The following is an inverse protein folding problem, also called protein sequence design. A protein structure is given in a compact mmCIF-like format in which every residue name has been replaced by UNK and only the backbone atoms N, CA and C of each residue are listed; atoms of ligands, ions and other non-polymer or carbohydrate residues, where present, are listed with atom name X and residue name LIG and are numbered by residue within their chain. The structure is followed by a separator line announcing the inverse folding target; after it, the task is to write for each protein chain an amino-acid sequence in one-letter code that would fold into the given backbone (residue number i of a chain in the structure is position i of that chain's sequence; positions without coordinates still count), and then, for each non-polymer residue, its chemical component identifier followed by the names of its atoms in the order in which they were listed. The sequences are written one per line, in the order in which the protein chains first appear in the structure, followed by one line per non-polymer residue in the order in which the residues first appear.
data_IF_723024678032
#
_entry.id   IF_723024678032
#
_cell.length_a   1.000
_cell.length_b   1.000
_cell.length_c   1.000
_cell.angle_alpha   90.00
_cell.angle_beta   90.00
_cell.angle_gamma   90.00
#
_symmetry.space_group_name_H-M   'P 1'
#
loop_
_entity.id
_entity.type
_entity.pdbx_description
1 polymer ?
#
# COMPACT_ATOMS: atom_id res chain seq x y z
N UNK A 1 2.88 -5.52 -5.11
CA UNK A 1 3.64 -4.25 -5.28
C UNK A 1 3.83 -4.29 -6.64
N UNK A 2 4.83 -3.20 -6.32
CA UNK A 2 5.96 -2.83 -7.94
C UNK A 2 6.56 -4.19 -8.24
N UNK A 3 7.13 -5.31 -7.51
CA UNK A 3 8.22 -6.18 -7.48
C UNK A 3 9.61 -5.43 -7.75
N UNK A 4 10.18 -6.39 -8.61
CA UNK A 4 11.93 -6.08 -8.25
C UNK A 4 12.48 -4.93 -9.18
N UNK A 5 12.56 -3.94 -8.41
CA UNK A 5 13.56 -2.64 -9.70
C UNK A 5 15.01 -2.66 -9.49
N UNK A 6 15.22 -2.41 -10.41
CA UNK A 6 16.95 -2.88 -10.38
C UNK A 6 17.39 -1.13 -9.99
N UNK A 7 18.56 -0.78 -9.54
CA UNK A 7 19.05 0.50 -8.79
C UNK A 7 17.93 0.98 -8.28
N UNK A 8 16.78 1.12 -7.64
CA UNK A 8 15.65 1.81 -6.97
C UNK A 8 15.74 1.83 -5.25
N UNK A 9 17.06 1.14 -5.09
CA UNK A 9 17.25 1.33 -3.29
C UNK A 9 18.77 1.88 -3.22
N UNK A 10 18.71 2.45 -1.46
CA UNK A 10 19.67 2.80 -0.54
C UNK A 10 20.19 2.21 0.20
N UNK A 11 21.72 2.47 0.31
CA UNK A 11 22.09 2.09 1.76
C UNK A 11 23.15 2.65 2.38
N UNK A 12 23.29 2.29 3.47
CA UNK A 12 24.43 3.22 4.24
C UNK A 12 26.11 2.82 3.79
N UNK A 13 26.56 4.56 3.67
CA UNK A 13 27.98 4.04 3.00
C UNK A 13 28.23 3.11 4.01
N UNK A 14 29.68 2.54 4.14
CA UNK A 14 30.91 1.65 4.77
C UNK A 14 30.97 2.77 6.31
N UNK A 15 31.51 3.75 5.99
CA UNK A 15 31.56 4.47 7.03
C UNK A 15 30.46 4.91 7.96
N UNK A 16 29.42 4.71 7.69
CA UNK A 16 28.15 4.39 8.70
C UNK A 16 27.37 3.28 9.46
N UNK A 17 28.43 2.26 8.67
CA UNK A 17 27.57 0.40 9.05
C UNK A 17 27.69 0.57 10.27
N UNK A 18 28.63 1.17 11.53
CA UNK A 18 28.07 0.69 12.76
C UNK A 18 26.65 1.42 13.01
N UNK A 19 25.97 2.12 12.22
CA UNK A 19 24.70 2.62 12.81
C UNK A 19 23.29 2.01 11.49
N UNK A 20 24.14 0.89 10.95
CA UNK A 20 23.53 0.15 9.97
C UNK A 20 22.59 -1.06 10.88
N UNK A 21 20.99 -1.15 10.63
CA UNK A 21 20.34 -1.87 11.13
C UNK A 21 20.11 -2.99 10.77
N UNK A 22 20.79 -3.31 9.51
CA UNK A 22 20.44 -4.34 8.91
C UNK A 22 21.90 -5.61 9.31
N UNK A 23 22.84 -5.09 9.09
CA UNK A 23 24.11 -5.51 9.28
C UNK A 23 24.16 -6.00 11.16
N UNK A 24 23.46 -5.23 12.03
CA UNK A 24 23.53 -5.01 13.34
C UNK A 24 22.57 -6.39 14.06
N UNK A 25 21.35 -6.79 13.11
CA UNK A 25 20.16 -7.32 13.55
C UNK A 25 20.29 -8.50 12.57
N UNK A 26 19.91 -9.85 13.08
CA UNK A 26 19.85 -10.71 11.78
C UNK A 26 17.94 -11.18 12.17
N UNK A 27 17.65 -10.45 10.92
CA UNK A 27 16.23 -10.66 10.67
C UNK A 27 16.23 -11.86 9.68
N UNK A 28 15.57 -12.70 9.94
CA UNK A 28 14.84 -13.33 8.33
C UNK A 28 14.05 -13.10 7.84
N UNK A 29 14.97 -13.20 6.34
CA UNK A 29 13.87 -12.42 4.86
C UNK A 29 12.61 -13.34 4.95
N UNK A 30 11.87 -12.78 5.41
CA UNK A 30 10.54 -13.36 5.10
C UNK A 30 9.54 -12.59 3.83
N UNK A 31 9.27 -13.46 2.53
CA UNK A 31 8.44 -12.71 1.84
C UNK A 31 7.20 -12.83 1.90
N UNK A 32 6.50 -11.89 2.36
CA UNK A 32 4.84 -12.08 2.36
C UNK A 32 4.13 -11.61 1.24
N UNK A 33 3.13 -12.51 0.41
CA UNK A 33 2.51 -11.91 -1.18
C UNK A 33 1.48 -11.10 -0.65
N UNK A 34 1.09 -9.89 -1.37
CA UNK A 34 -0.15 -8.90 -0.94
C UNK A 34 -1.68 -9.80 -0.63
N UNK A 35 -2.41 -9.69 -0.09
CA UNK A 35 -3.50 -10.29 0.01
C UNK A 35 -4.47 -9.97 -1.20
N UNK A 36 -4.68 -11.41 -1.76
CA UNK A 36 -5.30 -11.68 -2.96
C UNK A 36 -6.48 -11.02 -3.40
N UNK A 37 -7.22 -10.67 -2.04
CA UNK A 37 -8.17 -9.55 -2.70
C UNK A 37 -7.81 -8.12 -3.03
N UNK A 38 -6.51 -7.85 -2.47
CA UNK A 38 -6.24 -6.62 -2.64
C UNK A 38 -5.74 -6.14 -4.36
N UNK A 39 -5.72 -4.67 -4.63
CA UNK A 39 -5.62 -4.62 -6.23
C UNK A 39 -4.40 -3.21 -5.55
N UNK A 40 -3.34 -2.94 -4.66
CA UNK A 40 -2.92 -2.21 -4.63
C UNK A 40 -1.74 -2.20 -5.72
N UNK A 41 -0.91 -3.23 -5.99
CA UNK A 41 -0.03 -3.08 -6.76
C UNK A 41 -0.61 -2.42 -8.96
N UNK A 42 -1.86 -2.59 -9.06
CA UNK A 42 -2.68 -2.32 -10.24
C UNK A 42 -2.52 -0.47 -9.71
N UNK A 43 -3.26 -0.10 -8.64
CA UNK A 43 -3.28 1.37 -8.35
C UNK A 43 -2.05 2.00 -8.49
N UNK A 44 -0.30 1.36 -7.64
CA UNK A 44 0.65 2.09 -7.71
C UNK A 44 1.30 2.24 -9.19
N UNK A 45 0.90 1.40 -10.13
CA UNK A 45 1.29 1.20 -11.61
C UNK A 45 0.40 2.14 -12.32
N UNK A 46 -0.72 2.89 -11.57
CA UNK A 46 -1.76 3.47 -12.64
C UNK A 46 -2.65 2.73 -14.02
N UNK A 47 -2.62 1.30 -13.76
CA UNK A 47 -3.39 0.99 -14.13
C UNK A 47 -5.08 0.80 -13.94
N UNK A 48 -5.30 0.81 -12.52
CA UNK A 48 -6.18 1.04 -12.32
C UNK A 48 -6.50 2.35 -11.08
N UNK A 49 -8.01 2.85 -11.04
CA UNK A 49 -8.43 4.05 -9.79
C UNK A 49 -8.47 3.28 -8.91
N UNK A 50 -8.48 3.71 -7.47
CA UNK A 50 -8.82 3.45 -6.23
C UNK A 50 -10.12 2.67 -6.30
N UNK A 51 -11.48 3.59 -7.11
CA UNK A 51 -12.63 2.86 -6.88
C UNK A 51 -13.02 2.21 -7.85
N UNK A 52 -11.77 1.34 -9.07
CA UNK A 52 -12.06 0.28 -9.50
C UNK A 52 -11.55 -0.84 -8.59
N UNK A 53 -11.13 -0.81 -8.06
CA UNK A 53 -10.75 -1.64 -6.82
C UNK A 53 -12.01 -2.42 -6.43
N UNK A 54 -11.95 -4.03 -6.64
CA UNK A 54 -13.40 -4.49 -6.47
C UNK A 54 -13.57 -4.46 -4.48
N UNK A 55 -12.62 -4.52 -3.58
CA UNK A 55 -12.77 -4.14 -2.30
C UNK A 55 -12.69 -2.68 -1.40
N UNK A 56 -12.20 -1.70 -2.84
CA UNK A 56 -12.40 -0.30 -1.69
C UNK A 56 -13.76 -0.03 -1.47
N UNK A 57 -13.79 0.58 -0.07
CA UNK A 57 -14.55 1.18 0.11
C UNK A 57 -15.76 0.57 1.20
N UNK A 58 -15.55 -0.89 1.02
CA UNK A 58 -16.21 -1.92 1.11
C UNK A 58 -15.48 -2.41 2.05
N UNK A 59 -15.20 -3.80 1.77
CA UNK A 59 -14.08 -4.68 2.74
C UNK A 59 -12.80 -3.65 2.92
N UNK A 60 -12.35 -2.90 2.22
CA UNK A 60 -11.08 -2.35 2.26
C UNK A 60 -11.34 -0.69 3.06
N UNK A 61 -11.09 -0.63 3.64
CA UNK A 61 -11.77 0.77 4.39
C UNK A 61 -10.20 1.66 5.74
N UNK A 62 -10.36 2.58 5.94
CA UNK A 62 -9.42 2.92 7.02
C UNK A 62 -9.36 2.32 8.09
N UNK A 63 -10.61 2.18 8.84
CA UNK A 63 -10.56 1.19 10.09
C UNK A 63 -10.43 -0.09 9.94
N UNK A 64 -11.07 -0.56 8.53
CA UNK A 64 -10.31 -2.32 8.27
C UNK A 64 -9.28 -2.34 7.23
N UNK A 65 -8.20 -1.91 6.93
CA UNK A 65 -7.63 -1.50 6.03
C UNK A 65 -6.79 -3.12 5.08
N UNK A 66 -7.47 -3.24 4.10
CA UNK A 66 -6.72 -4.85 3.39
C UNK A 66 -5.49 -4.56 2.80
N UNK A 67 -4.94 -3.70 2.32
CA UNK A 67 -3.77 -3.09 1.59
C UNK A 67 -3.28 -1.95 2.04
N UNK A 68 -1.92 -1.75 1.83
CA UNK A 68 -0.95 -0.83 2.33
C UNK A 68 -1.05 0.75 1.63
N UNK A 69 -1.97 0.68 0.08
CA UNK A 69 -2.14 1.59 0.09
C UNK A 69 -3.84 2.70 0.44
N UNK A 70 -4.17 1.73 1.52
CA UNK A 70 -5.79 2.30 2.16
C UNK A 70 -4.96 2.42 3.83
N UNK A 71 -3.77 1.76 4.32
CA UNK A 71 -3.08 2.35 5.80
C UNK A 71 -2.56 3.20 5.76
N UNK A 72 -1.36 3.59 4.63
CA UNK A 72 -0.59 4.77 4.46
C UNK A 72 -1.39 5.80 3.81
N UNK A 73 -1.09 7.37 4.77
CA UNK A 73 -1.58 8.67 5.04
C UNK A 73 -1.49 8.88 3.29
N UNK A 74 -0.27 8.77 2.15
CA UNK A 74 0.41 9.07 1.56
C UNK A 74 -0.48 7.92 0.27
N UNK A 75 -1.08 7.09 0.65
CA UNK A 75 -2.06 6.36 0.01
C UNK A 75 -2.90 6.08 -0.99
N UNK A 76 -2.70 6.24 -2.07
CA UNK A 76 -3.90 6.53 -3.32
C UNK A 76 -4.93 6.08 -2.54
N UNK A 77 -5.70 4.96 -2.31
CA UNK A 77 -6.87 4.64 -1.46
C UNK A 77 -7.06 5.13 -0.74
N UNK A 78 -6.50 5.63 0.76
CA UNK A 78 -7.03 6.56 1.63
C UNK A 78 -7.23 7.84 1.40
N UNK A 79 -5.92 8.40 -0.07
CA UNK A 79 -6.17 9.88 -0.05
C UNK A 79 -7.46 9.63 -1.00
N UNK A 80 -8.20 8.80 -1.60
CA UNK A 80 -9.23 8.60 -2.02
C UNK A 80 -10.45 8.48 -1.44
N UNK A 81 -10.16 8.09 -0.21
CA UNK A 81 -11.32 7.50 0.55
C UNK A 81 -11.85 8.82 1.68
N UNK A 82 -10.31 9.61 1.73
CA UNK A 82 -10.68 10.72 2.38
C UNK A 82 -11.36 12.37 2.10
N UNK A 83 -10.74 12.22 0.63
CA UNK A 83 -11.32 13.85 -0.08
C UNK A 83 -11.18 12.98 -1.75
N UNK A 84 -11.54 12.09 -1.72
CA UNK A 84 -11.95 12.13 -3.13
C UNK A 84 -13.82 12.51 -3.49
N UNK A 85 -14.10 13.95 -3.92
CA UNK A 85 -14.71 13.97 -4.41
C UNK A 85 -16.07 13.35 -5.27
N UNK A 86 -16.35 12.46 -5.10
CA UNK A 86 -17.15 12.01 -6.18
C UNK A 86 -18.73 11.71 -5.91
N UNK A 87 -19.39 12.93 -6.21
CA UNK A 87 -20.75 12.47 -6.51
C UNK A 87 -21.15 11.61 -7.41
N UNK A 88 -20.30 10.50 -7.46
CA UNK A 88 -20.52 9.41 -8.47
C UNK A 88 -20.04 8.11 -8.05
N UNK A 89 -19.32 7.76 -7.53
CA UNK A 89 -19.05 6.63 -6.26
C UNK A 89 -19.87 6.16 -5.48
N UNK A 90 -20.86 5.08 -6.10
CA UNK A 90 -21.44 4.43 -5.14
C UNK A 90 -20.26 3.40 -4.68
N UNK A 91 -20.20 4.12 -3.33
CA UNK A 91 -20.05 3.15 -1.92
C UNK A 91 -21.07 2.70 -1.52
N UNK A 92 -21.12 1.77 -1.49
CA UNK A 92 -22.47 1.12 -0.52
C UNK A 92 -21.85 1.15 0.73
N UNK A 93 -22.27 1.88 1.59
CA UNK A 93 -21.46 2.05 2.95
C UNK A 93 -23.05 1.68 3.44
N UNK A 94 -22.08 0.26 4.32
CA UNK A 94 -23.37 -0.48 4.69
C UNK A 94 -23.53 0.28 6.46
N UNK A 95 -24.61 0.76 6.18
CA UNK A 95 -25.05 1.05 7.85
C UNK A 95 -24.79 0.45 8.87
N UNK A 96 -24.53 0.60 10.15
CA UNK A 96 -25.20 -0.05 11.38
C UNK A 96 -25.99 -0.10 11.51
#
# INVERSE_FOLDING_TARGET
GLGFIAQSGLRLREAFAPWDAERRFAVPGIRVADPKACQCGEVLKGVLKPWECKVFGTACTPETPIGTCMVSSEGACAAYYSFGRTAQLRIPVRSA
#
